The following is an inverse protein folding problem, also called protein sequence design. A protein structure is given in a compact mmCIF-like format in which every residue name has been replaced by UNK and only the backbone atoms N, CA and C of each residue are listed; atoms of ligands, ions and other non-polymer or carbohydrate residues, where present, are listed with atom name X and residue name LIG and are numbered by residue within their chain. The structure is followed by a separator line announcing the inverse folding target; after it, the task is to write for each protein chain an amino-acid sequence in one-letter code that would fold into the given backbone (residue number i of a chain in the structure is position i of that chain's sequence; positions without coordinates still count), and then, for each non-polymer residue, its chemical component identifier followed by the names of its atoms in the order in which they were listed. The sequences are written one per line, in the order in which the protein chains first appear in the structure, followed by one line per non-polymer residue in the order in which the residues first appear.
data_IF_795311020171
#
_entry.id   IF_795311020171
#
_cell.length_a   1.000
_cell.length_b   1.000
_cell.length_c   1.000
_cell.angle_alpha   90.00
_cell.angle_beta   90.00
_cell.angle_gamma   90.00
#
_symmetry.space_group_name_H-M   'P 1'
#
loop_
_entity.id
_entity.type
_entity.pdbx_description
1 polymer ?
#
# COMPACT_ATOMS: atom_id res chain seq x y z
N UNK A 1 -29.18 47.32 39.95
CA UNK A 1 -29.67 46.07 39.67
C UNK A 1 -28.26 45.34 40.41
N UNK A 2 -28.61 44.14 41.08
CA UNK A 2 -27.53 43.03 41.17
C UNK A 2 -26.42 42.36 40.45
N UNK A 3 -26.48 42.06 39.36
CA UNK A 3 -25.56 41.64 38.42
C UNK A 3 -24.76 40.65 39.22
N UNK A 4 -24.54 40.49 40.19
CA UNK A 4 -23.90 38.81 41.00
C UNK A 4 -24.41 37.68 40.93
N UNK A 5 -25.86 37.65 41.34
CA UNK A 5 -26.65 36.57 41.29
C UNK A 5 -26.71 35.69 39.96
N UNK A 6 -26.91 36.67 38.74
CA UNK A 6 -26.52 36.50 37.39
C UNK A 6 -25.45 35.97 37.09
N UNK A 7 -24.27 36.36 37.26
CA UNK A 7 -23.07 35.63 36.82
C UNK A 7 -22.55 34.11 37.71
N UNK A 8 -23.01 34.30 39.03
CA UNK A 8 -22.89 32.99 39.44
C UNK A 8 -24.13 31.93 39.08
N UNK A 9 -25.37 32.47 38.29
CA UNK A 9 -25.60 31.38 37.69
C UNK A 9 -25.64 30.46 36.35
N UNK A 10 -24.93 31.84 35.58
CA UNK A 10 -23.72 31.15 34.56
C UNK A 10 -23.04 30.44 34.42
N UNK A 11 -22.14 30.69 35.50
CA UNK A 11 -21.10 29.85 35.68
C UNK A 11 -21.29 28.89 36.47
N UNK A 12 -22.47 28.67 37.48
CA UNK A 12 -22.77 27.25 37.64
C UNK A 12 -23.42 26.56 36.36
N UNK A 13 -24.02 27.19 35.14
CA UNK A 13 -24.37 25.99 34.11
C UNK A 13 -23.06 26.05 33.28
N UNK A 14 -22.08 26.89 33.04
CA UNK A 14 -20.92 26.37 32.35
C UNK A 14 -20.25 25.30 33.16
N UNK A 15 -20.60 25.35 34.35
CA UNK A 15 -19.40 23.74 35.21
C UNK A 15 -20.58 22.84 34.56
N UNK A 16 -21.62 22.76 34.86
CA UNK A 16 -22.51 21.65 34.68
C UNK A 16 -22.20 21.14 33.39
N UNK A 17 -22.72 21.96 32.42
CA UNK A 17 -22.39 21.67 30.60
C UNK A 17 -20.82 20.71 30.50
N UNK A 18 -19.51 21.22 31.43
CA UNK A 18 -17.97 21.46 31.03
C UNK A 18 -18.32 20.14 31.84
N UNK A 19 -18.69 19.67 33.36
CA UNK A 19 -18.55 17.76 33.72
C UNK A 19 -19.17 17.38 32.74
N UNK A 20 -20.06 17.32 32.34
CA UNK A 20 -21.39 16.34 31.09
C UNK A 20 -20.43 15.91 30.23
N UNK A 21 -20.21 17.42 29.56
CA UNK A 21 -19.00 16.90 28.66
C UNK A 21 -17.91 15.74 28.43
N UNK A 22 -17.10 16.55 29.55
CA UNK A 22 -15.91 15.60 30.31
C UNK A 22 -16.64 14.03 30.40
N UNK A 23 -17.62 13.34 31.51
CA UNK A 23 -18.25 12.43 31.55
C UNK A 23 -18.32 11.43 30.43
N UNK A 24 -19.22 12.49 29.29
CA UNK A 24 -19.29 11.58 28.49
C UNK A 24 -17.97 11.26 27.30
N UNK A 25 -17.14 11.97 27.30
CA UNK A 25 -16.09 12.00 26.57
C UNK A 25 -15.14 10.45 27.18
N UNK A 26 -15.16 10.56 28.85
CA UNK A 26 -14.66 9.44 29.08
C UNK A 26 -15.38 8.20 29.03
N UNK A 27 -16.06 8.38 29.03
CA UNK A 27 -17.43 7.00 28.65
C UNK A 27 -16.52 6.55 27.58
N UNK A 28 -16.73 7.19 26.03
CA UNK A 28 -16.93 7.05 25.29
C UNK A 28 -15.54 6.29 24.76
N UNK A 29 -14.76 7.07 25.05
CA UNK A 29 -13.32 6.97 25.40
C UNK A 29 -12.85 5.14 26.12
N UNK A 30 -13.20 4.85 27.40
CA UNK A 30 -13.29 3.70 27.96
C UNK A 30 -14.71 2.95 27.23
N UNK A 31 -15.52 3.04 26.34
CA UNK A 31 -16.33 1.74 25.85
C UNK A 31 -15.24 1.87 24.57
N UNK A 32 -14.57 2.50 23.83
CA UNK A 32 -14.12 2.66 22.52
C UNK A 32 -13.09 1.51 23.17
N UNK A 33 -11.97 1.23 24.51
CA UNK A 33 -10.97 0.73 24.87
C UNK A 33 -11.80 -0.80 25.06
N UNK A 34 -12.77 -0.94 25.75
CA UNK A 34 -13.61 -2.42 26.03
C UNK A 34 -13.86 -2.75 24.17
N UNK A 35 -14.11 -2.25 23.21
CA UNK A 35 -14.76 -2.83 22.27
C UNK A 35 -13.31 -2.76 21.56
N UNK A 36 -12.60 -2.46 21.44
CA UNK A 36 -11.18 -2.77 20.76
C UNK A 36 -10.39 -3.98 21.15
N UNK A 37 -10.97 -3.96 22.93
CA UNK A 37 -10.43 -5.05 23.93
C UNK A 37 -11.05 -6.31 23.58
N UNK A 38 -13.04 -6.42 23.37
CA UNK A 38 -13.53 -7.60 22.83
C UNK A 38 -12.96 -8.09 21.58
N UNK A 39 -12.77 -7.19 21.13
CA UNK A 39 -12.74 -7.74 19.66
C UNK A 39 -11.88 -8.49 18.84
N UNK A 40 -10.46 -7.49 19.89
CA UNK A 40 -9.11 -7.91 19.62
C UNK A 40 -9.11 -9.48 20.54
N UNK A 41 -9.83 -10.08 21.60
CA UNK A 41 -10.08 -11.43 22.60
C UNK A 41 -10.69 -11.91 21.50
N UNK A 42 -11.79 -11.52 20.86
CA UNK A 42 -12.62 -12.49 19.87
C UNK A 42 -12.35 -12.62 18.90
N UNK A 43 -10.75 -12.42 18.28
CA UNK A 43 -10.01 -12.70 17.43
C UNK A 43 -9.02 -13.04 17.51
N UNK A 44 -8.79 -12.97 18.89
CA UNK A 44 -7.71 -14.37 19.30
C UNK A 44 -8.06 -15.68 19.20
N UNK A 45 -9.77 -15.72 20.37
CA UNK A 45 -10.37 -16.96 20.28
C UNK A 45 -10.14 -18.05 19.69
N UNK A 46 -10.56 -17.24 17.81
CA UNK A 46 -11.05 -17.79 16.80
C UNK A 46 -9.47 -17.93 15.87
N UNK A 47 -8.93 -17.30 16.23
CA UNK A 47 -7.43 -17.77 15.19
C UNK A 47 -6.46 -18.69 16.62
N UNK A 48 -6.79 -19.31 17.60
CA UNK A 48 -6.50 -20.47 19.00
C UNK A 48 -7.25 -21.99 18.00
N UNK A 49 -8.52 -21.71 18.07
CA UNK A 49 -9.46 -22.25 17.33
C UNK A 49 -9.11 -22.89 15.99
N UNK A 50 -8.92 -21.82 15.21
CA UNK A 50 -8.16 -22.00 13.73
C UNK A 50 -7.04 -23.19 13.41
N UNK A 51 -5.80 -22.47 14.47
CA UNK A 51 -4.94 -23.35 14.69
C UNK A 51 -4.85 -24.26 15.34
N UNK A 52 -6.19 -24.89 16.03
CA UNK A 52 -6.06 -25.90 16.83
C UNK A 52 -6.45 -27.36 15.53
N UNK A 53 -7.51 -26.41 14.89
CA UNK A 53 -8.15 -27.10 13.46
C UNK A 53 -7.22 -27.63 12.82
N UNK A 54 -6.36 -26.37 11.99
CA UNK A 54 -5.17 -26.81 11.13
C UNK A 54 -3.51 -27.69 11.69
N UNK A 55 -3.33 -27.67 12.61
CA UNK A 55 -2.53 -28.46 13.41
C UNK A 55 -3.60 -29.65 13.22
N UNK A 56 -4.47 -30.33 13.33
CA UNK A 56 -5.17 -31.72 13.71
C UNK A 56 -5.01 -32.40 12.10
N UNK A 57 -5.19 -31.27 11.08
CA UNK A 57 -5.20 -31.56 9.59
C UNK A 57 -4.03 -32.21 9.40
N UNK A 58 -2.67 -31.16 9.42
CA UNK A 58 -1.38 -31.46 9.54
C UNK A 58 -0.89 -32.92 10.25
N UNK A 59 -0.77 -33.13 11.25
CA UNK A 59 -0.72 -34.53 12.30
C UNK A 59 -1.06 -35.59 11.43
N UNK A 60 -2.10 -35.40 10.37
CA UNK A 60 -2.43 -36.42 9.44
C UNK A 60 -1.21 -37.24 8.53
N UNK A 61 -0.20 -36.40 8.31
CA UNK A 61 0.48 -36.37 7.18
C UNK A 61 2.05 -36.75 7.48
N UNK A 62 2.33 -36.65 8.56
CA UNK A 62 3.87 -37.55 8.63
C UNK A 62 4.26 -38.14 9.62
N UNK A 63 4.75 -39.15 8.85
CA UNK A 63 5.30 -40.18 10.14
C UNK A 63 6.04 -40.94 8.65
N UNK A 64 7.48 -40.89 8.99
CA UNK A 64 8.70 -40.79 8.08
C UNK A 64 8.86 -39.82 7.25
N UNK A 65 10.52 -39.61 6.92
CA UNK A 65 11.98 -40.32 7.68
C UNK A 65 12.80 -39.26 7.62
N UNK A 66 13.70 -39.53 8.79
CA UNK A 66 14.66 -38.76 8.87
C UNK A 66 16.00 -39.02 8.30
N UNK A 67 16.84 -37.74 7.13
CA UNK A 67 18.07 -38.02 6.47
C UNK A 67 18.24 -36.53 6.72
N UNK A 68 19.83 -36.77 6.86
CA UNK A 68 20.67 -35.36 6.87
C UNK A 68 20.40 -34.72 5.68
N UNK A 69 19.81 -33.04 6.06
CA UNK A 69 20.00 -32.22 4.90
C UNK A 69 20.71 -31.78 4.52
N UNK A 70 21.36 -31.69 3.23
CA UNK A 70 22.39 -30.76 2.44
C UNK A 70 22.30 -29.18 3.17
N UNK A 71 23.32 -28.51 3.41
CA UNK A 71 22.97 -27.04 3.76
C UNK A 71 22.00 -26.30 2.42
N UNK A 72 21.10 -25.64 2.63
CA UNK A 72 19.83 -25.21 2.09
C UNK A 72 20.98 -24.30 1.27
N UNK A 73 20.95 -23.73 -0.02
CA UNK A 73 21.15 -22.90 -0.63
C UNK A 73 20.14 -21.96 -0.21
N UNK A 74 20.43 -20.97 0.06
CA UNK A 74 19.79 -19.75 0.64
C UNK A 74 19.29 -19.15 -0.64
N UNK A 75 17.71 -19.71 -1.25
CA UNK A 75 17.09 -19.36 -2.40
C UNK A 75 17.43 -17.43 -2.12
N UNK A 76 18.07 -16.86 -3.24
CA UNK A 76 18.03 -15.48 -3.33
C UNK A 76 16.69 -15.03 -3.92
N UNK A 77 16.32 -13.74 -2.75
CA UNK A 77 14.82 -13.14 -2.84
C UNK A 77 15.62 -11.92 -3.91
N UNK A 78 14.21 -11.37 -4.67
CA UNK A 78 14.27 -10.45 -5.14
C UNK A 78 13.96 -9.72 -4.88
N UNK A 79 14.59 -8.71 -4.46
CA UNK A 79 14.91 -7.26 -3.87
C UNK A 79 13.32 -6.60 -3.95
N UNK A 80 12.93 -6.29 -5.33
CA UNK A 80 12.32 -5.53 -5.57
C UNK A 80 10.56 -6.67 -4.98
N UNK A 81 10.49 -7.24 -5.11
CA UNK A 81 9.10 -8.07 -4.10
C UNK A 81 9.65 -7.44 -2.63
N UNK A 82 10.30 -7.71 -2.03
CA UNK A 82 10.50 -7.17 -0.91
C UNK A 82 10.10 -5.15 -0.72
N UNK A 83 10.30 -5.08 -1.91
CA UNK A 83 9.80 -3.53 -1.67
C UNK A 83 8.51 -2.55 -1.95
N UNK A 84 7.50 -4.10 -2.08
CA UNK A 84 5.84 -3.46 -2.28
C UNK A 84 5.74 -2.38 -0.88
N UNK A 85 5.09 -1.18 -1.05
CA UNK A 85 4.72 -0.45 -0.04
C UNK A 85 5.79 0.47 0.51
N UNK A 86 6.78 0.00 0.15
CA UNK A 86 7.87 1.53 0.41
C UNK A 86 7.53 2.48 0.06
N UNK A 87 7.63 4.19 0.93
CA UNK A 87 6.84 5.38 0.43
C UNK A 87 7.65 5.43 -1.20
N UNK A 88 9.06 5.38 -1.40
CA UNK A 88 9.68 5.40 -2.80
C UNK A 88 8.94 4.64 -3.98
N UNK A 89 8.61 3.06 -3.92
CA UNK A 89 8.43 2.35 -4.91
C UNK A 89 6.58 2.30 -5.17
N UNK A 90 6.13 3.45 -4.33
CA UNK A 90 4.22 4.04 -4.99
C UNK A 90 4.46 5.01 -5.73
N UNK A 91 3.75 4.57 -6.68
CA UNK A 91 3.59 5.71 -7.87
C UNK A 91 2.59 7.18 -7.31
N UNK A 92 3.39 8.12 -7.15
CA UNK A 92 2.97 9.23 -7.12
C UNK A 92 2.38 10.02 -7.95
N UNK A 93 1.38 10.66 -7.20
CA UNK A 93 -0.38 11.11 -8.17
C UNK A 93 -0.31 12.50 -8.14
N UNK A 94 0.51 13.14 -7.03
CA UNK A 94 -0.12 14.77 -6.58
C UNK A 94 0.36 15.13 -7.33
N UNK A 95 1.13 15.13 -8.65
CA UNK A 95 1.61 15.70 -9.71
C UNK A 95 0.46 16.39 -10.69
N UNK A 96 -0.76 15.45 -10.55
CA UNK A 96 -1.99 15.40 -11.16
C UNK A 96 -2.94 16.55 -10.64
N UNK A 97 -3.08 16.97 -9.34
CA UNK A 97 -3.42 18.19 -8.39
C UNK A 97 -2.84 19.39 -8.79
N UNK A 98 -1.62 19.49 -9.06
CA UNK A 98 -1.21 20.62 -9.39
C UNK A 98 -0.73 21.26 -11.02
N UNK A 99 -0.26 19.97 -11.71
CA UNK A 99 0.10 20.05 -12.74
C UNK A 99 0.33 19.34 -13.71
N UNK A 100 -0.97 19.06 -14.14
CA UNK A 100 -0.95 17.87 -15.31
C UNK A 100 -0.30 17.76 -16.01
N UNK A 101 0.52 18.98 -17.01
CA UNK A 101 1.15 19.04 -17.99
C UNK A 101 2.56 18.24 -18.00
N UNK A 102 2.90 18.43 -16.80
CA UNK A 102 4.88 17.86 -16.32
C UNK A 102 4.87 16.63 -16.54
N UNK A 103 3.67 15.81 -16.78
CA UNK A 103 3.98 14.14 -16.86
C UNK A 103 2.44 13.83 -17.11
N UNK A 104 2.41 14.03 -18.45
CA UNK A 104 1.15 13.87 -19.55
C UNK A 104 0.93 12.56 -20.09
N UNK A 105 2.15 11.26 -19.05
CA UNK A 105 1.20 9.82 -19.05
C UNK A 105 1.00 9.14 -18.10
N UNK A 106 1.33 10.40 -17.10
CA UNK A 106 0.92 9.80 -15.55
C UNK A 106 -0.13 9.06 -15.32
N UNK A 107 -1.84 10.15 -16.12
CA UNK A 107 -2.98 9.63 -15.89
C UNK A 107 -3.20 7.96 -16.60
N UNK A 108 -2.82 7.78 -17.46
CA UNK A 108 -2.73 6.84 -18.67
C UNK A 108 -2.55 5.92 -17.63
N UNK A 109 -0.73 6.06 -17.69
CA UNK A 109 -0.11 4.72 -16.90
C UNK A 109 -0.61 4.57 -15.13
N UNK A 110 -0.86 5.35 -14.81
CA UNK A 110 -2.22 5.24 -13.49
C UNK A 110 -3.28 4.38 -14.03
N UNK A 111 -4.11 5.07 -14.53
CA UNK A 111 -5.33 3.96 -15.00
C UNK A 111 -4.96 2.79 -15.29
N UNK A 112 -4.23 2.32 -16.88
CA UNK A 112 -3.57 1.29 -16.63
C UNK A 112 -3.51 0.24 -15.29
N UNK A 113 -2.55 0.85 -14.66
CA UNK A 113 -1.65 0.13 -13.33
C UNK A 113 -2.81 -0.53 -12.70
N UNK A 114 -4.29 0.44 -12.07
CA UNK A 114 -5.59 0.03 -11.24
C UNK A 114 -5.46 -0.84 -12.06
N UNK A 115 -6.20 -0.69 -13.50
CA UNK A 115 -6.43 -2.15 -13.98
C UNK A 115 -6.16 -3.33 -14.31
N UNK A 116 -4.74 -3.49 -13.86
CA UNK A 116 -4.12 -4.50 -13.88
C UNK A 116 -3.88 -4.84 -12.94
N UNK A 117 -4.03 -4.12 -11.64
CA UNK A 117 -4.04 -4.39 -10.39
C UNK A 117 -5.65 -5.13 -9.88
N UNK A 118 -6.58 -4.51 -10.40
CA UNK A 118 -7.63 -4.88 -9.94
C UNK A 118 -8.89 -5.77 -11.06
N UNK A 119 -8.81 -5.21 -11.84
CA UNK A 119 -9.43 -5.67 -13.36
C UNK A 119 -10.25 -7.08 -13.26
N UNK A 120 -9.26 -7.62 -12.72
CA UNK A 120 -9.63 -8.97 -12.77
C UNK A 120 -10.72 -9.41 -12.38
N UNK A 121 -10.92 -8.01 -10.56
CA UNK A 121 -11.91 -8.66 -9.79
C UNK A 121 -13.18 -8.57 -9.92
N UNK A 122 -14.43 -9.22 -9.30
CA UNK A 122 -15.81 -9.19 -9.60
C UNK A 122 -16.54 -8.17 -9.24
N UNK A 123 -15.75 -7.21 -8.02
CA UNK A 123 -16.58 -5.83 -7.90
C UNK A 123 -15.86 -4.85 -8.52
N UNK A 124 -14.64 -5.26 -9.42
CA UNK A 124 -14.43 -3.80 -10.31
C UNK A 124 -14.88 -3.42 -11.17
N UNK A 125 -15.60 -2.72 -11.59
CA UNK A 125 -16.64 -2.33 -12.73
C UNK A 125 -15.86 -2.81 -14.63
N UNK A 126 -16.14 -3.25 -14.97
CA UNK A 126 -15.85 -3.63 -16.38
C UNK A 126 -16.03 -2.60 -17.20
N UNK A 127 -16.48 -1.21 -17.02
CA UNK A 127 -16.54 -0.17 -18.38
C UNK A 127 -15.20 0.45 -18.66
N UNK A 128 -14.69 0.17 -19.65
CA UNK A 128 -13.29 0.57 -20.50
C UNK A 128 -12.53 2.02 -19.73
N UNK A 129 -13.78 2.96 -19.57
CA UNK A 129 -12.81 4.06 -18.28
C UNK A 129 -13.46 4.34 -17.36
N UNK A 130 -13.41 3.21 -16.76
CA UNK A 130 -13.76 3.85 -15.01
C UNK A 130 -12.67 3.59 -14.42
N UNK A 131 -11.03 3.20 -14.57
CA UNK A 131 -9.89 3.35 -14.27
C UNK A 131 -9.09 4.99 -14.59
N UNK A 132 -9.83 5.87 -15.47
CA UNK A 132 -9.18 7.15 -15.74
C UNK A 132 -9.98 7.66 -15.07
N UNK A 133 -11.66 7.58 -15.09
CA UNK A 133 -12.54 8.48 -14.33
C UNK A 133 -12.28 7.98 -12.72
N UNK A 134 -11.95 7.40 -12.30
CA UNK A 134 -11.11 7.05 -10.62
C UNK A 134 -10.24 7.62 -10.61
N UNK A 135 -8.72 7.98 -11.31
CA UNK A 135 -8.06 8.64 -10.86
C UNK A 135 -8.23 10.07 -10.57
N UNK A 136 -9.35 10.55 -11.85
CA UNK A 136 -9.19 11.56 -11.83
C UNK A 136 -10.72 12.39 -10.87
N UNK A 137 -10.88 11.48 -10.23
CA UNK A 137 -11.62 11.53 -8.86
C UNK A 137 -10.87 11.87 -7.68
N UNK A 138 -10.22 11.05 -7.97
CA UNK A 138 -9.05 10.65 -6.15
C UNK A 138 -8.24 12.13 -6.74
N UNK A 139 -7.55 12.55 -7.85
CA UNK A 139 -7.25 14.05 -8.39
C UNK A 139 -7.93 15.41 -7.41
N UNK A 140 -9.54 15.02 -7.83
CA UNK A 140 -10.34 16.08 -7.59
C UNK A 140 -10.21 16.06 -6.27
N UNK A 141 -10.38 15.12 -5.09
CA UNK A 141 -10.77 14.84 -4.04
C UNK A 141 -9.31 15.28 -3.25
N UNK A 142 -7.97 15.22 -3.53
CA UNK A 142 -6.81 15.37 -2.97
C UNK A 142 -6.30 16.88 -3.49
N UNK A 143 -7.35 17.76 -4.56
CA UNK A 143 -6.99 19.22 -4.56
C UNK A 143 -7.26 19.88 -3.27
N UNK A 144 -8.31 19.91 -2.43
CA UNK A 144 -8.74 20.21 -1.46
C UNK A 144 -8.47 19.53 -0.19
N UNK A 145 -7.52 18.15 0.05
CA UNK A 145 -7.46 17.76 1.22
C UNK A 145 -5.34 17.79 1.45
N UNK A 146 -5.05 17.84 2.44
CA UNK A 146 -3.36 17.32 2.74
C UNK A 146 -3.46 16.24 2.05
N UNK A 147 -1.79 16.45 1.96
CA UNK A 147 -1.65 15.55 1.18
C UNK A 147 -1.18 14.43 2.31
N UNK A 148 -1.22 14.08 3.05
CA UNK A 148 -1.13 12.98 4.12
C UNK A 148 -2.12 12.56 4.60
N UNK A 149 -3.21 13.19 4.01
CA UNK A 149 -4.81 12.22 4.28
C UNK A 149 -4.54 11.04 3.87
N UNK A 150 -4.90 10.03 4.48
CA UNK A 150 -4.98 8.44 4.34
C UNK A 150 -6.06 7.92 2.96
N UNK A 151 -6.09 7.59 2.33
CA UNK A 151 -6.91 6.44 1.16
C UNK A 151 -8.57 6.37 1.65
N UNK A 152 -8.42 5.72 3.28
CA UNK A 152 -9.34 5.18 3.67
C UNK A 152 -10.22 6.35 4.66
N UNK A 153 -9.74 7.89 4.38
CA UNK A 153 -10.53 9.01 4.53
C UNK A 153 -11.07 9.83 3.70
N UNK A 154 -10.92 9.04 1.67
CA UNK A 154 -10.92 9.73 0.71
C UNK A 154 -12.64 9.37 0.44
N UNK A 155 -13.68 10.11 0.90
CA UNK A 155 -15.07 9.81 -0.11
C UNK A 155 -15.13 9.87 -0.98
N UNK A 156 -15.56 9.31 -2.33
CA UNK A 156 -15.41 9.40 -3.93
C UNK A 156 -17.43 9.06 -3.88
N UNK A 157 -17.50 9.45 -4.98
CA UNK A 157 -19.17 10.07 -5.31
C UNK A 157 -19.39 8.45 -5.80
N UNK A 158 -20.55 7.87 -6.08
CA UNK A 158 -21.04 7.63 -6.76
C UNK A 158 -20.65 7.22 -8.29
N UNK A 159 -20.45 6.31 -8.91
CA UNK A 159 -19.83 5.11 -9.02
C UNK A 159 -18.42 4.72 -8.15
N UNK A 160 -17.68 5.21 -7.92
CA UNK A 160 -15.99 5.05 -7.31
C UNK A 160 -16.18 4.58 -6.00
N UNK A 161 -17.02 5.18 -5.33
CA UNK A 161 -17.21 4.64 -3.64
C UNK A 161 -17.23 3.21 -3.89
N UNK A 162 -17.89 2.19 -3.91
CA UNK A 162 -18.04 1.15 -3.67
C UNK A 162 -16.76 0.24 -4.31
N UNK A 163 -15.85 0.31 -5.09
CA UNK A 163 -14.74 -0.30 -5.75
C UNK A 163 -13.79 0.19 -4.89
N UNK A 164 -13.87 1.74 -4.54
CA UNK A 164 -12.77 2.43 -4.45
C UNK A 164 -12.50 1.73 -2.55
N UNK A 165 -13.42 1.91 -2.01
CA UNK A 165 -13.35 1.26 -0.41
C UNK A 165 -13.00 -0.30 -0.21
N UNK A 166 -13.02 -1.36 -1.29
CA UNK A 166 -12.88 -2.71 -1.56
C UNK A 166 -11.26 -2.51 -2.08
N UNK A 167 -10.80 -1.43 -2.84
CA UNK A 167 -9.66 -1.51 -3.25
C UNK A 167 -8.68 -0.72 -2.37
N UNK A 168 -9.00 0.20 -1.09
CA UNK A 168 -8.36 0.78 -0.03
C UNK A 168 -7.98 -0.45 1.30
N UNK A 169 -8.65 -1.03 1.21
CA UNK A 169 -8.98 -2.09 2.10
C UNK A 169 -8.14 -3.38 2.20
N UNK A 170 -8.08 -3.50 0.39
CA UNK A 170 -7.07 -4.95 -0.11
C UNK A 170 -7.49 -6.40 0.47
N UNK A 171 -7.14 -7.31 0.87
CA UNK A 171 -7.57 -8.33 1.21
C UNK A 171 -6.39 -8.86 2.49
N UNK A 172 -6.84 -9.25 3.07
CA UNK A 172 -6.26 -9.80 4.75
C UNK A 172 -4.74 -10.89 3.89
N UNK A 173 -5.63 -11.45 2.90
CA UNK A 173 -4.86 -13.04 2.41
C UNK A 173 -3.66 -12.59 1.29
N UNK A 174 -3.77 -11.47 0.67
CA UNK A 174 -2.30 -10.42 0.44
C UNK A 174 -1.14 -10.79 0.07
N UNK A 175 -0.63 -12.02 -0.39
CA UNK A 175 0.89 -12.48 -0.09
C UNK A 175 1.42 -12.16 -1.50
N UNK A 176 2.77 -12.23 -1.36
CA UNK A 176 3.93 -11.60 -2.73
C UNK A 176 3.31 -13.47 -3.73
N UNK A 177 2.82 -14.25 -2.97
CA UNK A 177 2.36 -15.55 -3.73
C UNK A 177 0.92 -15.45 -4.34
N UNK A 178 0.38 -14.72 -4.83
CA UNK A 178 -0.91 -14.50 -5.29
C UNK A 178 -2.44 -14.74 -4.59
N UNK A 179 -2.29 -14.92 -3.14
CA UNK A 179 -3.95 -14.46 -2.82
C UNK A 179 -4.14 -13.80 -2.70
N UNK A 180 -5.87 -13.43 -3.33
CA UNK A 180 -5.68 -11.81 -3.09
C UNK A 180 -5.91 -10.89 -3.59
N UNK A 181 -6.10 -9.15 -3.20
CA UNK A 181 -5.57 -8.33 -3.97
C UNK A 181 -4.99 -7.57 -2.89
N UNK A 182 -4.28 -6.21 -3.11
CA UNK A 182 -3.51 -5.39 -2.40
C UNK A 182 -4.46 -4.42 -2.55
N UNK A 183 -4.02 -3.88 -1.24
CA UNK A 183 -4.37 -2.30 -0.51
C UNK A 183 -3.96 -1.47 -1.81
N UNK A 184 -4.82 -0.30 -2.24
CA UNK A 184 -4.54 0.21 -2.52
C UNK A 184 -3.59 1.49 -2.51
N UNK A 185 -2.90 1.65 -1.10
CA UNK A 185 -1.88 2.38 -0.12
C UNK A 185 -0.71 1.73 -0.55
N UNK A 186 -0.60 0.46 -0.82
CA UNK A 186 0.66 -0.21 -1.23
C UNK A 186 1.34 -0.05 -2.73
N UNK A 187 0.61 0.75 -3.32
CA UNK A 187 1.04 0.87 -4.92
C UNK A 187 0.80 2.53 -5.03
N UNK A 188 -0.18 3.15 -4.74
CA UNK A 188 -0.15 4.68 -4.71
C UNK A 188 -0.17 5.66 -4.07
N UNK A 189 0.38 7.04 -4.11
CA UNK A 189 0.41 7.85 -2.72
C UNK A 189 -0.16 9.31 -3.46
N UNK A 190 -0.67 10.38 -2.58
CA UNK A 190 -0.48 11.34 -3.37
C UNK A 190 0.54 12.86 -2.21
N UNK A 191 1.46 12.21 -2.19
CA UNK A 191 2.89 13.06 -0.94
C UNK A 191 2.82 14.27 -2.36
N UNK A 192 2.88 15.16 -1.60
CA UNK A 192 2.81 17.09 -2.15
C UNK A 192 4.20 16.91 -2.38
N UNK A 193 5.31 16.88 -1.57
CA UNK A 193 6.96 16.82 -2.28
C UNK A 193 7.07 16.81 -3.54
N UNK A 194 7.93 17.38 -3.94
CA UNK A 194 8.60 17.37 -5.75
C UNK A 194 9.54 16.42 -5.19
N UNK A 195 8.38 15.27 -5.74
CA UNK A 195 8.80 14.05 -6.08
C UNK A 195 8.67 13.63 -7.59
N UNK A 196 9.47 12.54 -7.94
CA UNK A 196 9.28 12.06 -8.97
C UNK A 196 7.82 11.74 -9.14
N UNK A 197 7.09 10.77 -9.88
CA UNK A 197 5.78 9.87 -10.07
C UNK A 197 6.43 8.49 -9.63
N UNK A 198 7.65 7.95 -10.11
CA UNK A 198 8.51 6.85 -9.06
C UNK A 198 9.62 6.65 -9.48
N UNK A 199 10.41 6.57 -8.51
CA UNK A 199 11.92 6.46 -8.65
C UNK A 199 12.33 5.15 -8.74
N UNK A 200 12.93 4.97 -9.89
CA UNK A 200 13.14 2.94 -11.12
C UNK A 200 13.53 2.23 -9.82
N UNK A 201 14.77 2.65 -8.92
CA UNK A 201 15.15 1.88 -8.25
C UNK A 201 14.38 0.81 -7.05
N UNK A 202 13.27 1.35 -6.65
CA UNK A 202 11.96 1.18 -5.78
C UNK A 202 10.63 0.97 -6.79
N UNK A 203 10.63 0.72 -8.20
CA UNK A 203 9.44 0.16 -8.39
C UNK A 203 9.32 -0.70 -8.25
N UNK A 204 8.28 -1.81 -8.25
CA UNK A 204 8.23 -2.89 -7.83
C UNK A 204 7.61 -3.70 -9.52
N UNK A 205 8.04 -4.94 -9.31
CA UNK A 205 8.34 -5.68 -10.86
C UNK A 205 6.96 -5.51 -11.70
N UNK A 206 5.78 -5.14 -10.86
CA UNK A 206 4.24 -5.19 -11.24
C UNK A 206 4.80 -4.16 -12.30
N UNK A 207 4.92 -3.14 -11.41
CA UNK A 207 4.49 -1.55 -12.56
C UNK A 207 6.37 -1.86 -13.54
N UNK A 208 6.52 -2.40 -13.41
CA UNK A 208 7.97 -2.28 -14.63
C UNK A 208 7.52 -2.93 -15.79
N UNK A 209 6.66 -4.04 -15.72
CA UNK A 209 5.71 -5.02 -16.39
C UNK A 209 5.03 -4.26 -17.16
N UNK A 210 4.32 -3.34 -16.22
CA UNK A 210 3.60 -2.35 -17.38
C UNK A 210 4.40 -1.54 -18.37
N UNK A 211 5.61 -0.89 -17.66
CA UNK A 211 5.79 0.09 -18.96
C UNK A 211 7.26 -0.34 -19.79
N UNK A 212 8.00 -1.50 -19.54
CA UNK A 212 8.46 -2.02 -20.27
C UNK A 212 8.01 -3.24 -20.59
N UNK A 213 6.82 -3.12 -20.61
CA UNK A 213 6.03 -5.15 -21.27
C UNK A 213 6.87 -6.35 -20.25
N UNK A 214 6.11 -7.32 -20.43
CA UNK A 214 6.46 -8.74 -19.98
C UNK A 214 7.79 -9.35 -20.17
N UNK A 215 8.76 -9.06 -21.36
CA UNK A 215 9.48 -9.19 -21.72
C UNK A 215 10.70 -8.57 -21.14
N UNK A 216 10.04 -7.34 -21.12
CA UNK A 216 11.38 -5.87 -21.08
C UNK A 216 12.07 -6.21 -19.30
N UNK A 217 10.71 -6.80 -18.39
CA UNK A 217 10.60 -6.88 -17.10
C UNK A 217 11.80 -7.99 -16.79
N UNK A 218 11.11 -9.03 -17.57
CA UNK A 218 11.84 -10.43 -16.88
C UNK A 218 13.47 -10.23 -17.69
N UNK A 219 14.20 -9.09 -18.74
CA UNK A 219 15.42 -9.17 -18.82
C UNK A 219 16.10 -8.48 -17.81
N UNK A 220 15.16 -7.05 -17.22
CA UNK A 220 15.33 -6.48 -16.81
C UNK A 220 16.17 -7.18 -14.98
N UNK A 221 14.95 -8.12 -14.73
CA UNK A 221 14.86 -8.87 -13.71
C UNK A 221 16.18 -10.26 -13.45
N UNK A 222 16.55 -10.75 -14.54
CA UNK A 222 17.40 -11.40 -14.68
C UNK A 222 18.61 -10.68 -14.46
N UNK A 223 19.25 -9.53 -15.33
CA UNK A 223 20.65 -8.82 -14.95
C UNK A 223 20.65 -8.33 -13.51
N UNK A 224 19.42 -8.00 -12.55
CA UNK A 224 19.51 -7.80 -11.56
C UNK A 224 19.70 -8.54 -10.60
N UNK A 225 19.24 -10.05 -10.54
CA UNK A 225 19.66 -10.88 -10.10
C UNK A 225 21.13 -11.44 -10.25
N UNK A 226 21.44 -11.44 -11.54
CA UNK A 226 22.99 -11.83 -11.67
C UNK A 226 23.95 -10.74 -10.87
N UNK A 227 23.35 -9.60 -10.84
CA UNK A 227 24.22 -8.52 -10.22
C UNK A 227 24.43 -8.72 -8.48
N UNK A 228 22.79 -9.59 -8.39
CA UNK A 228 23.27 -9.89 -6.56
C UNK A 228 23.89 -10.86 -6.74
N UNK A 229 24.05 -11.90 -7.07
CA UNK A 229 24.84 -12.88 -7.38
C UNK A 229 26.37 -12.41 -7.62
N UNK A 230 26.47 -11.36 -8.10
CA UNK A 230 28.12 -11.36 -8.46
C UNK A 230 28.40 -10.22 -7.40
N UNK A 231 27.95 -9.32 -6.94
CA UNK A 231 28.05 -8.19 -5.83
C UNK A 231 27.16 -8.63 -4.14
N UNK A 232 26.88 -9.28 -4.62
CA UNK A 232 25.81 -9.52 -2.95
C UNK A 232 24.89 -8.06 -2.55
N UNK A 233 24.83 -6.93 -3.64
CA UNK A 233 24.41 -5.82 -3.58
C UNK A 233 22.68 -6.18 -3.89
N UNK A 234 21.43 -5.72 -2.53
CA UNK A 234 19.94 -6.00 -3.33
C UNK A 234 19.84 -4.97 -3.67
N UNK A 235 20.35 -4.27 -5.16
CA UNK A 235 19.96 -2.92 -5.48
C UNK A 235 19.92 -2.95 -6.95
N UNK A 236 19.48 -1.81 -7.91
CA UNK A 236 19.76 -1.80 -9.11
C UNK A 236 20.08 -0.76 -9.74
N UNK A 237 21.63 -0.89 -10.50
CA UNK A 237 22.66 -0.01 -10.51
C UNK A 237 22.06 0.67 -12.25
N UNK A 238 21.37 -0.16 -12.43
CA UNK A 238 21.20 0.33 -14.35
C UNK A 238 20.60 1.50 -14.17
N UNK A 239 21.09 2.47 -15.15
CA UNK A 239 20.77 3.30 -15.35
C UNK A 239 20.00 3.57 -17.02
N UNK A 240 19.10 4.54 -17.34
CA UNK A 240 18.35 5.11 -18.21
C UNK A 240 19.11 4.87 -19.30
N UNK A 241 20.11 4.87 -19.72
CA UNK A 241 20.65 4.59 -21.19
C UNK A 241 21.01 3.32 -20.99
N UNK A 242 21.29 2.59 -20.03
CA UNK A 242 21.43 0.97 -20.04
C UNK A 242 20.05 0.28 -20.21
N UNK A 243 19.01 0.69 -19.67
CA UNK A 243 17.87 0.22 -19.86
C UNK A 243 17.41 0.02 -21.20
N UNK A 244 17.49 1.34 -21.91
CA UNK A 244 17.00 1.62 -23.09
C UNK A 244 18.13 0.83 -24.18
N UNK A 245 19.44 0.84 -24.03
CA UNK A 245 20.02 -0.43 -24.94
C UNK A 245 19.65 -1.79 -24.48
N UNK A 246 19.46 -2.46 -23.53
CA UNK A 246 18.89 -3.43 -23.05
C UNK A 246 17.34 -3.86 -24.11
N UNK A 247 16.72 -2.70 -24.18
CA UNK A 247 15.45 -3.00 -24.89
C UNK A 247 15.25 -1.87 -25.95
N UNK A 248 15.91 -1.83 -26.89
CA UNK A 248 16.61 -1.54 -28.42
C UNK A 248 15.27 -2.10 -29.23
N UNK A 249 15.60 -3.52 -28.81
CA UNK A 249 14.70 -4.32 -30.33
C UNK A 249 13.18 -4.05 -29.48
N UNK A 250 12.47 -3.59 -29.21
CA UNK A 250 11.02 -3.35 -28.28
C UNK A 250 11.42 -1.60 -27.36
N UNK A 251 11.35 -0.80 -27.61
CA UNK A 251 11.90 0.33 -26.69
C UNK A 251 10.30 0.63 -26.06
N UNK A 252 10.07 0.89 -24.86
CA UNK A 252 9.09 1.71 -24.07
C UNK A 252 8.55 3.00 -25.21
N UNK A 253 7.52 3.49 -24.40
CA UNK A 253 7.42 4.55 -24.92
C UNK A 253 7.93 5.85 -24.16
N UNK A 254 8.89 6.33 -24.41
CA UNK A 254 9.69 7.65 -23.56
C UNK A 254 9.41 8.58 -22.75
N UNK A 255 7.97 9.19 -22.92
CA UNK A 255 6.92 10.14 -22.16
C UNK A 255 6.69 8.98 -21.11
N UNK A 256 6.72 7.50 -21.39
CA UNK A 256 6.36 6.58 -20.28
C UNK A 256 7.50 6.56 -18.92
N UNK A 257 8.74 6.29 -19.51
CA UNK A 257 10.10 6.10 -19.03
C UNK A 257 10.48 7.39 -18.39
N UNK A 258 9.91 8.77 -18.91
CA UNK A 258 10.13 10.16 -17.89
C UNK A 258 9.37 9.88 -16.50
N UNK A 259 8.46 9.02 -16.26
CA UNK A 259 7.73 8.80 -15.16
C UNK A 259 8.76 8.80 -14.34
N UNK A 260 9.36 7.97 -14.60
CA UNK A 260 11.20 7.51 -13.52
C UNK A 260 11.51 8.24 -13.50
N UNK A 261 12.24 8.43 -12.08
CA UNK A 261 13.97 8.84 -11.86
C UNK A 261 14.37 7.92 -11.59
N UNK A 262 15.93 7.92 -12.26
CA UNK A 262 17.25 7.54 -12.33
C UNK A 262 18.37 7.44 -11.29
N UNK A 263 17.91 9.08 -10.43
CA UNK A 263 18.74 9.12 -9.73
C UNK A 263 18.57 8.13 -8.58
N UNK A 264 19.95 7.80 -8.08
CA UNK A 264 20.23 6.83 -6.76
C UNK A 264 19.65 7.33 -5.36
N UNK A 265 18.56 6.79 -5.15
CA UNK A 265 18.56 7.14 -3.72
C UNK A 265 18.17 6.44 -2.68
N UNK A 266 18.69 6.34 -1.48
CA UNK A 266 19.13 5.03 -0.38
C UNK A 266 17.73 5.65 0.40
N UNK A 267 16.15 5.33 0.38
CA UNK A 267 15.66 4.72 0.87
C UNK A 267 15.97 4.38 2.81
N UNK A 268 15.37 5.31 3.41
CA UNK A 268 15.96 4.99 4.76
C UNK A 268 14.53 4.78 5.51
N UNK A 269 13.12 4.67 4.85
CA UNK A 269 11.90 4.13 5.60
C UNK A 269 11.65 2.68 4.98
N UNK A 270 11.98 1.94 5.70
CA UNK A 270 11.26 0.27 5.63
C UNK A 270 9.27 1.28 5.93
N UNK A 271 8.38 0.19 5.31
CA UNK A 271 6.81 0.11 6.15
C UNK A 271 7.28 -0.56 7.70
N UNK A 272 6.80 -0.11 8.42
CA UNK A 272 6.81 -0.91 9.58
C UNK A 272 6.06 -2.07 9.81
N UNK A 273 7.49 -2.59 10.57
CA UNK A 273 6.81 -4.42 10.59
C UNK A 273 6.00 -4.06 11.63
N UNK A 274 4.67 -4.58 12.17
CA UNK A 274 4.02 -4.91 13.25
C UNK A 274 4.07 -6.43 12.98
N UNK A 275 5.08 -6.77 14.08
CA UNK A 275 5.43 -8.42 14.49
C UNK A 275 3.65 -8.68 15.22
N UNK A 276 2.39 -9.68 15.44
CA UNK A 276 1.77 -9.79 16.25
C UNK A 276 2.68 -10.50 17.48
N UNK A 277 2.70 -10.34 18.46
CA UNK A 277 3.60 -11.02 19.91
C UNK A 277 2.97 -12.70 20.00
N UNK A 278 1.74 -12.49 19.36
CA UNK A 278 0.66 -14.07 19.63
C UNK A 278 1.13 -15.20 18.74
N UNK A 279 0.49 -14.53 17.25
CA UNK A 279 0.86 -15.38 16.25
C UNK A 279 2.23 -15.76 15.61
N UNK A 280 3.35 -14.22 16.18
CA UNK A 280 4.40 -14.19 14.98
C UNK A 280 4.60 -13.47 13.82
N UNK A 281 3.03 -13.22 12.99
CA UNK A 281 2.52 -13.13 11.69
C UNK A 281 3.40 -11.76 11.71
N UNK A 282 3.83 -11.16 10.57
CA UNK A 282 4.51 -10.16 10.34
C UNK A 282 3.82 -9.04 9.43
N UNK A 283 2.75 -8.55 10.40
CA UNK A 283 1.68 -7.18 9.14
C UNK A 283 2.45 -6.27 8.53
N UNK A 284 2.65 -5.73 7.67
CA UNK A 284 3.13 -4.54 6.83
C UNK A 284 1.99 -3.61 7.72
N UNK A 285 2.78 -2.02 8.52
CA UNK A 285 1.71 -1.39 8.57
C UNK A 285 2.53 -0.06 7.76
N UNK A 286 1.43 0.71 7.40
CA UNK A 286 1.54 2.28 6.45
C UNK A 286 2.49 3.24 7.16
#
# INVERSE_FOLDING_TARGET
MNLLPFTVVILIILALFSTSSFEQHRTESQKQIVYQAYFRTLRAARNHKEDLAYRSLNHSQKKSESKESPKKKKKIRYFREEKIGWDNGRLNLSSLTSDAQKWPKLKGVAARYVNRLYGHLDFFPKSKNFSEKLIDALAAAYKEKDADTPFHEIELDPPYHIPFSKMVKGTQTYDLKKSGYPPFGNFFTFEKREKPPMFFQDANLTFLALILGAEGAAKLEEKELAYIEEKQKHSSEIQRPDLEQMLKDHPPDPMELDLFDFTTYHSTRKPGKAQDPQTGITVRVP
#
